data_IF_777245929549
#
_entry.id   IF_777245929549
#
_cell.length_a   1.000
_cell.length_b   1.000
_cell.length_c   1.000
_cell.angle_alpha   90.00
_cell.angle_beta   90.00
_cell.angle_gamma   90.00
#
_symmetry.space_group_name_H-M   'P 1'
#
loop_
_entity.id
_entity.type
_entity.pdbx_description
1 polymer ?
#
# COMPACT_ATOMS: atom_id res chain seq x y z
N UNK A 1 -8.23 65.16 -31.04
CA UNK A 1 -8.88 64.78 -29.56
C UNK A 1 -9.02 63.29 -29.66
N UNK A 2 -8.33 62.43 -28.98
CA UNK A 2 -8.24 60.91 -28.66
C UNK A 2 -7.26 60.44 -27.30
N UNK A 3 -8.85 60.34 -26.73
CA UNK A 3 -8.31 59.83 -25.21
C UNK A 3 -8.11 58.69 -25.70
N UNK A 4 -6.72 59.01 -24.13
CA UNK A 4 -6.08 57.39 -23.72
C UNK A 4 -6.65 56.91 -22.42
N UNK A 5 -7.18 55.61 -22.58
CA UNK A 5 -7.80 55.22 -21.87
C UNK A 5 -6.56 54.06 -21.19
N UNK A 6 -6.18 54.40 -19.72
CA UNK A 6 -5.07 53.57 -19.06
C UNK A 6 -5.47 52.46 -18.82
N UNK A 7 -4.76 51.27 -18.38
CA UNK A 7 -4.87 50.46 -17.89
C UNK A 7 -5.34 50.10 -16.39
N UNK A 8 -6.44 49.04 -16.05
CA UNK A 8 -6.83 48.80 -14.98
C UNK A 8 -5.52 47.78 -14.41
N UNK A 9 -5.01 48.30 -12.81
CA UNK A 9 -4.00 46.83 -11.95
C UNK A 9 -4.48 46.18 -12.19
N UNK A 10 -4.06 44.85 -12.79
CA UNK A 10 -4.18 43.19 -11.86
C UNK A 10 -4.09 43.01 -10.30
N UNK A 11 -5.49 42.06 -10.08
CA UNK A 11 -5.23 42.24 -8.92
C UNK A 11 -4.35 40.98 -8.23
N UNK A 12 -4.48 40.92 -7.31
CA UNK A 12 -3.15 40.18 -6.70
C UNK A 12 -3.34 39.06 -6.08
N UNK A 13 -2.84 37.52 -6.52
CA UNK A 13 -3.41 37.18 -5.86
C UNK A 13 -2.95 36.23 -4.63
N UNK A 14 -4.17 36.48 -3.77
CA UNK A 14 -3.36 36.15 -2.31
C UNK A 14 -2.99 34.61 -1.99
N UNK A 15 -1.83 34.57 -1.76
CA UNK A 15 -1.41 33.38 -1.58
C UNK A 15 -1.63 33.03 -0.20
N UNK A 16 -2.63 31.92 -0.24
CA UNK A 16 -3.46 31.58 1.64
C UNK A 16 -1.74 30.55 2.17
N UNK A 17 -1.09 31.21 2.78
CA UNK A 17 0.14 30.63 3.61
C UNK A 17 -0.90 30.27 4.37
N UNK A 18 -1.32 29.27 4.61
CA UNK A 18 -2.09 28.41 5.75
C UNK A 18 -0.59 28.01 7.09
N UNK A 19 -0.69 29.40 7.96
CA UNK A 19 0.49 29.19 9.10
C UNK A 19 -0.46 28.21 10.01
N UNK A 20 0.15 27.07 10.21
CA UNK A 20 -0.68 25.75 11.55
C UNK A 20 -0.33 26.60 12.60
N UNK A 21 -1.28 27.52 13.02
CA UNK A 21 -1.37 27.71 14.89
C UNK A 21 -1.19 26.57 15.60
N UNK A 22 -0.11 26.73 16.47
CA UNK A 22 -0.20 25.66 17.56
C UNK A 22 -1.06 26.25 18.50
N UNK A 23 -1.93 25.08 18.28
CA UNK A 23 -3.83 25.02 19.08
C UNK A 23 -3.03 24.35 20.76
N UNK A 24 -3.05 26.09 21.48
CA UNK A 24 -3.05 26.29 22.30
C UNK A 24 -4.18 25.95 23.94
N UNK A 25 -4.83 24.55 23.66
CA UNK A 25 -6.29 24.44 24.55
C UNK A 25 -6.90 23.15 24.74
N UNK A 26 -6.91 23.04 26.02
CA UNK A 26 -7.63 21.27 26.12
C UNK A 26 -8.93 21.10 24.81
N UNK A 27 -8.43 19.29 24.27
CA UNK A 27 -9.38 19.22 23.94
C UNK A 27 -10.83 19.24 23.53
N UNK A 28 -11.22 19.79 22.77
CA UNK A 28 -13.01 19.60 22.75
C UNK A 28 -13.40 18.15 23.42
N UNK A 29 -14.63 17.95 23.73
CA UNK A 29 -15.36 17.21 24.77
C UNK A 29 -15.46 15.80 23.98
N UNK A 30 -15.04 15.51 22.82
CA UNK A 30 -15.51 14.27 21.71
C UNK A 30 -13.75 13.89 21.12
N UNK A 31 -12.57 14.93 21.42
CA UNK A 31 -11.59 14.62 21.15
C UNK A 31 -10.48 13.19 21.74
N UNK A 32 -9.66 12.87 21.02
CA UNK A 32 -9.44 11.27 22.11
C UNK A 32 -7.90 12.16 22.79
N UNK A 33 -8.04 11.99 24.21
CA UNK A 33 -6.62 12.36 24.92
C UNK A 33 -5.37 11.60 24.28
N UNK A 34 -5.34 10.24 23.77
CA UNK A 34 -3.97 9.75 23.36
C UNK A 34 -4.03 8.71 22.16
N UNK A 35 -3.12 8.61 21.72
CA UNK A 35 -2.63 7.67 20.13
C UNK A 35 -2.02 6.43 21.20
N UNK A 36 -2.30 4.87 20.67
CA UNK A 36 -1.66 4.19 20.76
C UNK A 36 -0.86 3.59 19.66
N UNK A 37 0.21 3.50 19.18
CA UNK A 37 1.19 3.38 18.07
C UNK A 37 0.87 1.51 18.41
N UNK A 38 0.28 0.84 17.47
CA UNK A 38 -0.01 -0.28 17.62
C UNK A 38 1.02 -0.92 16.54
N UNK A 39 1.44 -1.91 16.67
CA UNK A 39 3.02 -2.47 15.94
C UNK A 39 3.02 -3.90 15.87
N UNK A 40 3.25 -4.84 15.09
CA UNK A 40 3.42 -6.00 15.32
C UNK A 40 5.51 -6.18 15.77
N UNK A 41 5.25 -7.17 16.53
CA UNK A 41 7.04 -7.49 17.05
C UNK A 41 7.17 -8.89 17.73
N UNK A 42 7.98 -10.07 17.84
CA UNK A 42 8.03 -11.14 18.57
C UNK A 42 8.00 -10.58 19.61
N UNK A 43 7.47 -11.34 21.02
CA UNK A 43 7.63 -11.01 22.23
C UNK A 43 8.93 -11.83 22.64
N UNK A 44 9.78 -11.12 23.82
CA UNK A 44 10.78 -11.67 23.93
C UNK A 44 12.13 -12.57 22.99
N UNK A 45 11.71 -12.01 21.65
CA UNK A 45 12.88 -12.85 20.96
C UNK A 45 14.05 -11.88 20.98
N UNK A 46 15.29 -12.50 20.40
CA UNK A 46 16.78 -12.00 20.59
C UNK A 46 16.54 -10.81 19.26
N UNK A 47 16.88 -9.53 19.78
CA UNK A 47 17.51 -9.01 18.33
C UNK A 47 17.59 -9.72 17.52
N UNK A 48 19.03 -10.37 17.40
CA UNK A 48 19.27 -10.98 16.45
C UNK A 48 18.29 -11.97 15.30
N UNK A 49 17.26 -12.36 16.14
CA UNK A 49 16.36 -13.22 15.68
C UNK A 49 15.32 -12.86 14.95
N UNK A 50 15.06 -11.98 14.41
CA UNK A 50 14.07 -10.96 13.93
C UNK A 50 14.25 -11.07 13.19
N UNK A 51 13.19 -10.89 11.74
CA UNK A 51 13.22 -10.74 10.64
C UNK A 51 13.64 -9.12 10.04
N UNK A 52 14.06 -9.13 9.03
CA UNK A 52 14.40 -7.70 8.51
C UNK A 52 13.11 -6.95 8.67
N UNK A 53 11.99 -7.40 8.18
CA UNK A 53 10.31 -6.79 7.83
C UNK A 53 9.97 -6.22 9.15
N UNK A 54 9.80 -7.12 9.90
CA UNK A 54 9.72 -6.88 11.72
C UNK A 54 10.56 -5.97 12.32
N UNK A 55 11.71 -5.66 12.48
CA UNK A 55 12.71 -4.93 12.49
C UNK A 55 12.57 -3.34 11.79
N UNK A 56 12.14 -3.37 10.51
CA UNK A 56 11.86 -2.17 10.03
C UNK A 56 10.47 -2.37 10.76
N UNK A 57 9.03 -2.18 10.55
CA UNK A 57 8.12 -2.08 11.59
C UNK A 57 7.81 -1.47 12.51
N UNK A 58 9.02 -2.59 13.48
CA UNK A 58 9.64 -1.65 14.64
C UNK A 58 10.22 0.06 14.84
N UNK A 59 11.14 -0.27 13.91
CA UNK A 59 11.57 0.96 13.75
C UNK A 59 10.84 2.52 13.36
N UNK A 60 9.66 2.48 12.35
CA UNK A 60 8.61 2.71 12.11
C UNK A 60 7.63 3.09 13.17
N UNK A 61 7.12 2.45 13.66
CA UNK A 61 6.48 2.90 15.08
C UNK A 61 6.82 3.69 16.53
N UNK A 62 8.66 3.10 16.69
CA UNK A 62 9.14 4.22 17.43
C UNK A 62 9.57 5.62 16.64
N UNK A 63 9.90 5.87 15.46
CA UNK A 63 9.49 6.74 15.11
C UNK A 63 8.06 7.94 14.60
N UNK A 64 7.13 7.42 14.31
CA UNK A 64 5.47 7.79 14.28
C UNK A 64 5.63 8.00 15.70
N UNK A 65 5.73 7.19 16.96
CA UNK A 65 5.67 7.37 18.17
C UNK A 65 6.28 8.94 18.68
N UNK A 66 7.69 9.13 17.87
CA UNK A 66 8.54 9.84 18.42
C UNK A 66 7.64 11.14 17.81
N UNK A 67 7.35 11.21 16.81
CA UNK A 67 6.86 12.08 15.84
C UNK A 67 5.60 12.80 16.51
N UNK A 68 4.71 11.76 16.93
CA UNK A 68 3.71 12.18 17.66
C UNK A 68 3.79 12.65 19.40
N UNK A 69 4.49 12.54 19.59
CA UNK A 69 4.87 13.18 21.17
C UNK A 69 5.40 14.61 21.38
N UNK A 70 6.68 14.74 19.95
CA UNK A 70 7.10 15.61 19.47
C UNK A 70 6.02 17.19 19.21
N UNK A 71 5.21 16.42 17.79
CA UNK A 71 4.48 17.43 17.46
C UNK A 71 2.74 17.43 17.51
N UNK A 72 2.24 16.69 18.56
CA UNK A 72 0.47 16.83 18.54
C UNK A 72 1.01 16.79 20.47
N UNK A 73 -0.18 16.84 20.83
CA UNK A 73 -1.37 17.30 22.38
C UNK A 73 -1.69 15.78 22.85
N UNK A 74 -1.42 15.17 22.11
CA UNK A 74 -2.07 13.44 22.87
C UNK A 74 -0.89 12.64 23.58
N UNK A 75 -1.23 11.98 24.50
CA UNK A 75 -0.63 11.14 25.59
C UNK A 75 -0.59 9.85 24.19
N UNK A 76 1.22 9.60 23.83
CA UNK A 76 1.34 8.55 22.95
C UNK A 76 1.80 7.20 24.10
N UNK A 77 1.45 6.35 23.72
CA UNK A 77 1.94 4.62 24.18
C UNK A 77 2.28 3.83 22.86
N UNK A 78 3.12 3.40 22.80
CA UNK A 78 3.80 2.62 22.16
C UNK A 78 3.50 1.27 22.70
N UNK A 79 2.95 0.11 21.49
CA UNK A 79 2.07 -1.35 21.89
C UNK A 79 2.84 -2.07 20.97
N UNK A 80 3.38 -3.13 21.51
CA UNK A 80 3.65 -4.28 20.19
C UNK A 80 2.98 -5.16 20.57
N UNK A 81 2.33 -5.90 19.49
CA UNK A 81 1.74 -7.48 19.67
C UNK A 81 2.52 -8.38 18.53
N UNK A 82 2.12 -10.05 19.02
CA UNK A 82 2.15 -10.62 18.46
C UNK A 82 0.96 -11.05 17.57
N UNK A 83 -0.09 -11.57 18.34
CA UNK A 83 -1.31 -11.69 17.57
C UNK A 83 -2.77 -11.86 18.46
N UNK A 84 -2.13 -11.40 19.59
CA UNK A 84 -3.83 -10.98 20.91
C UNK A 84 -3.42 -9.42 20.76
N UNK A 85 -4.02 -8.81 20.04
CA UNK A 85 -4.07 -7.17 19.78
C UNK A 85 -5.47 -6.45 21.11
N UNK A 86 -6.49 -7.57 21.58
CA UNK A 86 -7.31 -6.92 22.48
C UNK A 86 -6.88 -6.85 23.51
N UNK A 87 -6.17 -7.72 23.83
CA UNK A 87 -5.42 -8.02 25.42
C UNK A 87 -4.65 -6.93 25.71
N UNK A 88 -3.84 -6.20 24.51
CA UNK A 88 -3.00 -5.25 24.76
C UNK A 88 -3.31 -3.69 24.56
N UNK A 89 -4.56 -3.82 24.01
CA UNK A 89 -5.47 -2.29 24.00
C UNK A 89 -6.31 -2.18 24.97
N UNK A 90 -6.48 -3.48 25.86
CA UNK A 90 -7.13 -3.14 27.17
C UNK A 90 -7.22 -2.19 28.24
N UNK A 91 -6.09 -1.42 28.38
CA UNK A 91 -5.77 -0.48 29.33
C UNK A 91 -6.13 0.15 28.50
N UNK A 92 -5.99 0.98 27.53
CA UNK A 92 -6.61 2.33 26.48
C UNK A 92 -8.30 2.35 25.84
N UNK A 93 -8.74 2.88 26.62
CA UNK A 93 -10.28 2.33 26.83
C UNK A 93 -10.55 3.31 25.44
N UNK A 94 -11.70 2.94 24.07
CA UNK A 94 -11.52 3.37 22.87
C UNK A 94 -12.46 5.08 22.73
N UNK A 95 -12.80 5.22 24.09
CA UNK A 95 -13.67 6.59 24.02
C UNK A 95 -12.52 7.66 23.90
N UNK A 96 -11.64 7.44 24.48
CA UNK A 96 -10.60 8.51 24.68
C UNK A 96 -9.29 8.01 24.31
N UNK A 97 -9.21 7.06 23.12
CA UNK A 97 -7.73 7.03 22.71
C UNK A 97 -8.42 6.18 21.12
N UNK A 98 -7.61 6.77 20.02
CA UNK A 98 -7.16 6.00 18.66
C UNK A 98 -5.76 5.72 18.50
N UNK A 99 -6.52 4.58 17.79
CA UNK A 99 -4.94 3.14 17.36
C UNK A 99 -4.36 3.87 16.13
N UNK A 100 -3.42 4.12 15.87
CA UNK A 100 -2.48 4.47 14.86
C UNK A 100 -1.97 3.61 14.63
N UNK A 101 -2.52 2.34 14.00
CA UNK A 101 -2.41 0.96 13.19
C UNK A 101 -1.43 0.53 12.24
N UNK A 102 -0.14 -0.18 12.96
CA UNK A 102 1.11 -0.44 11.97
C UNK A 102 1.33 -1.93 12.39
N UNK A 103 0.46 -2.63 12.49
CA UNK A 103 0.34 -3.99 12.97
C UNK A 103 -0.42 -4.58 11.42
N UNK A 104 1.36 -5.67 11.23
CA UNK A 104 1.34 -6.46 9.66
C UNK A 104 1.49 -7.73 9.82
N UNK A 105 1.53 -8.04 11.21
CA UNK A 105 1.53 -9.41 11.47
C UNK A 105 2.65 -9.98 11.85
N UNK A 106 3.47 -10.85 11.32
CA UNK A 106 4.84 -11.19 12.17
C UNK A 106 5.26 -12.09 10.91
N UNK A 107 6.58 -11.68 10.52
CA UNK A 107 6.75 -12.22 8.92
C UNK A 107 7.26 -13.43 9.20
N UNK A 108 7.22 -14.76 8.39
CA UNK A 108 7.51 -16.07 8.26
C UNK A 108 6.82 -16.76 9.24
N UNK A 109 5.89 -16.41 10.37
CA UNK A 109 5.25 -17.38 10.85
C UNK A 109 4.15 -18.11 10.05
N UNK A 110 3.80 -19.03 10.60
CA UNK A 110 2.23 -20.24 9.79
C UNK A 110 1.90 -20.64 10.99
N UNK A 111 0.85 -20.66 10.85
CA UNK A 111 -1.10 -20.84 11.12
C UNK A 111 -0.72 -22.39 11.87
N UNK A 112 -1.43 -22.65 12.79
CA UNK A 112 -1.81 -24.02 12.87
C UNK A 112 -2.34 -24.86 11.52
N UNK A 113 -2.90 -23.95 11.17
CA UNK A 113 -3.54 -24.31 9.42
C UNK A 113 -2.84 -24.52 8.31
N UNK A 114 -1.49 -24.03 8.46
CA UNK A 114 -0.63 -24.07 7.67
C UNK A 114 -0.22 -22.34 6.45
N UNK A 115 -1.02 -21.65 7.34
CA UNK A 115 -0.77 -20.27 6.32
C UNK A 115 -0.05 -19.34 7.18
N UNK A 116 0.17 -18.75 6.41
CA UNK A 116 1.04 -17.15 7.05
C UNK A 116 0.50 -16.22 7.71
N UNK A 117 0.71 -15.97 8.60
CA UNK A 117 0.05 -14.87 9.68
C UNK A 117 0.66 -13.78 9.38
N UNK A 118 1.05 -12.85 8.26
CA UNK A 118 0.69 -11.84 7.98
C UNK A 118 0.16 -10.86 7.65
N UNK A 119 -1.08 -11.85 7.88
CA UNK A 119 -2.21 -11.81 7.30
C UNK A 119 -3.16 -10.14 8.40
N UNK A 120 -3.18 -8.56 7.89
CA UNK A 120 -3.30 -7.92 9.05
C UNK A 120 -4.44 -7.55 9.55
N UNK A 121 -5.46 -8.44 8.32
CA UNK A 121 -7.22 -8.10 8.68
C UNK A 121 -7.68 -8.72 9.57
N UNK A 122 -7.17 -9.63 10.44
CA UNK A 122 -7.78 -9.92 11.86
C UNK A 122 -7.72 -8.72 13.13
N UNK A 123 -6.10 -8.01 12.72
CA UNK A 123 -6.09 -7.35 13.60
C UNK A 123 -6.86 -5.86 13.69
N UNK A 124 -7.16 -5.72 12.06
CA UNK A 124 -7.89 -4.48 11.81
C UNK A 124 -9.50 -4.37 12.30
N UNK A 125 -10.16 -5.63 12.30
CA UNK A 125 -11.33 -6.54 12.25
C UNK A 125 -11.29 -6.05 13.75
N UNK A 126 -10.65 -6.89 14.76
CA UNK A 126 -10.39 -6.66 16.19
C UNK A 126 -10.36 -5.41 16.72
N UNK A 127 -9.56 -4.42 16.63
CA UNK A 127 -9.21 -2.64 16.47
C UNK A 127 -11.16 -2.67 16.38
N UNK A 128 -11.65 -2.53 15.17
CA UNK A 128 -13.05 -1.99 15.02
C UNK A 128 -14.07 -3.23 15.58
N UNK A 129 -13.96 -4.01 15.58
CA UNK A 129 -15.01 -4.43 16.68
C UNK A 129 -14.88 -4.12 18.62
N UNK A 130 -13.81 -3.82 18.75
CA UNK A 130 -13.27 -3.01 20.21
C UNK A 130 -13.89 -1.55 20.24
N UNK A 131 -14.71 -0.70 19.05
CA UNK A 131 -14.90 0.47 18.64
C UNK A 131 -13.65 1.91 18.88
N UNK A 132 -12.89 1.15 18.58
CA UNK A 132 -11.74 2.23 18.17
C UNK A 132 -11.81 2.89 16.85
N UNK A 133 -11.60 4.08 16.88
CA UNK A 133 -11.05 5.01 15.51
C UNK A 133 -9.60 4.81 15.50
N UNK A 134 -9.34 4.10 14.16
CA UNK A 134 -7.91 3.68 13.76
C UNK A 134 -7.18 4.30 12.61
N UNK A 135 -6.14 4.46 12.70
CA UNK A 135 -5.83 5.05 10.79
C UNK A 135 -5.38 3.54 10.07
N UNK A 136 -5.71 3.77 8.54
CA UNK A 136 -5.20 3.19 7.78
C UNK A 136 -6.69 2.18 7.00
N UNK A 137 -6.61 0.93 6.11
CA UNK A 137 -8.08 0.37 6.12
C UNK A 137 -8.62 -0.43 6.75
N UNK A 138 -9.67 -0.73 7.02
CA UNK A 138 -10.42 -1.84 7.30
C UNK A 138 -9.95 -3.38 7.41
N UNK A 139 -10.16 -4.19 8.45
CA UNK A 139 -10.21 -5.72 7.98
C UNK A 139 -10.49 -6.07 6.64
N UNK A 140 -12.10 -5.76 5.76
CA UNK A 140 -12.44 -5.88 4.51
C UNK A 140 -11.57 -6.02 3.58
N UNK A 141 -11.28 -4.74 3.70
CA UNK A 141 -10.54 -3.92 2.46
C UNK A 141 -8.89 -4.61 2.51
N UNK A 142 -8.66 -4.91 4.05
CA UNK A 142 -6.99 -5.86 4.00
C UNK A 142 -7.23 -7.20 3.55
N UNK A 143 -8.50 -7.49 3.68
CA UNK A 143 -8.63 -9.16 3.56
C UNK A 143 -9.14 -9.33 1.65
N UNK A 144 -9.75 -8.41 1.28
CA UNK A 144 -9.55 -8.18 -0.08
C UNK A 144 -8.63 -8.13 -0.89
N UNK A 145 -7.86 -7.15 -0.35
CA UNK A 145 -6.48 -7.01 -1.40
C UNK A 145 -5.53 -7.84 -1.30
N UNK A 146 -4.85 -8.69 -0.26
CA UNK A 146 -4.52 -9.40 0.03
C UNK A 146 -4.45 -10.38 -1.02
N UNK A 147 -6.13 -10.88 -0.88
CA UNK A 147 -6.48 -11.87 -2.07
C UNK A 147 -6.32 -11.14 -3.72
N UNK A 148 -5.47 -11.89 -4.13
CA UNK A 148 -4.98 -10.79 -5.56
C UNK A 148 -5.81 -11.04 -6.87
N UNK A 149 -6.63 -12.32 -6.54
CA UNK A 149 -7.74 -12.89 -7.35
C UNK A 149 -8.81 -12.29 -6.95
N UNK A 150 -9.60 -11.95 -5.73
CA UNK A 150 -11.22 -11.47 -5.48
C UNK A 150 -10.68 -9.95 -5.96
N UNK A 151 -9.36 -9.78 -5.67
CA UNK A 151 -9.22 -8.06 -6.27
C UNK A 151 -9.53 -7.69 -7.85
N UNK A 152 -8.92 -8.39 -8.36
CA UNK A 152 -8.71 -8.45 -9.90
C UNK A 152 -10.24 -8.87 -10.84
N UNK A 153 -11.06 -10.03 -9.58
CA UNK A 153 -12.32 -10.07 -10.22
C UNK A 153 -13.39 -8.76 -10.05
N UNK A 154 -13.15 -8.25 -9.07
CA UNK A 154 -13.42 -6.72 -8.40
C UNK A 154 -13.34 -5.92 -9.46
N UNK A 155 -12.21 -5.85 -9.70
CA UNK A 155 -11.92 -4.75 -10.55
C UNK A 155 -12.16 -4.63 -12.36
N UNK A 156 -12.01 -6.36 -12.46
CA UNK A 156 -12.58 -6.75 -13.51
C UNK A 156 -14.22 -6.48 -14.34
N UNK A 157 -14.65 -6.97 -13.07
CA UNK A 157 -16.12 -6.24 -13.03
C UNK A 157 -16.82 -4.93 -12.81
N UNK A 158 -16.21 -4.30 -12.10
CA UNK A 158 -15.96 -2.44 -12.35
C UNK A 158 -15.81 -1.94 -13.55
N UNK A 159 -14.72 -2.52 -14.86
CA UNK A 159 -14.45 -2.37 -16.05
C UNK A 159 -12.93 -1.45 -15.57
N UNK A 160 -12.49 -1.41 -14.62
CA UNK A 160 -11.10 -0.94 -14.48
C UNK A 160 -9.49 -2.35 -14.87
N UNK A 161 -8.73 -1.68 -15.84
CA UNK A 161 -8.11 -2.34 -16.53
C UNK A 161 -6.87 -3.42 -15.46
N UNK A 162 -7.18 -4.69 -15.37
CA UNK A 162 -6.03 -5.56 -14.84
C UNK A 162 -5.46 -6.76 -16.00
N UNK A 163 -4.10 -6.89 -15.84
CA UNK A 163 -3.46 -7.91 -16.85
C UNK A 163 -4.31 -9.41 -17.14
N UNK A 164 -4.87 -9.60 -17.96
CA UNK A 164 -5.27 -11.09 -18.30
C UNK A 164 -5.32 -11.81 -17.00
N UNK A 165 -5.82 -12.37 -16.44
CA UNK A 165 -5.28 -13.84 -15.52
C UNK A 165 -6.36 -15.23 -15.09
N UNK A 166 -5.57 -15.86 -14.76
CA UNK A 166 -5.89 -17.15 -14.26
C UNK A 166 -4.98 -17.60 -12.88
N UNK A 167 -6.13 -18.42 -12.42
CA UNK A 167 -5.51 -19.51 -10.88
C UNK A 167 -5.43 -20.76 -10.94
N UNK A 168 -4.57 -21.54 -10.30
CA UNK A 168 -4.13 -22.61 -10.23
C UNK A 168 -4.16 -23.12 -9.29
N UNK A 169 -5.01 -24.20 -8.68
CA UNK A 169 -4.74 -25.25 -7.14
C UNK A 169 -3.58 -26.25 -7.76
N UNK A 170 -3.44 -26.33 -8.84
CA UNK A 170 -1.77 -27.66 -9.14
C UNK A 170 -1.60 -27.77 -10.41
N UNK A 171 -0.62 -28.41 -10.11
CA UNK A 171 0.59 -27.99 -11.86
C UNK A 171 -0.46 -28.67 -12.63
N UNK A 172 -1.10 -29.71 -12.48
CA UNK A 172 -1.97 -30.74 -13.11
C UNK A 172 -3.06 -29.84 -13.37
N UNK A 173 -3.52 -28.12 -12.98
CA UNK A 173 -5.17 -27.83 -13.94
C UNK A 173 -4.02 -26.97 -15.18
N UNK A 174 -2.59 -26.67 -15.25
CA UNK A 174 -2.11 -26.34 -15.92
C UNK A 174 -2.32 -26.85 -17.69
N UNK A 175 -3.35 -26.35 -18.23
CA UNK A 175 -3.76 -27.05 -19.62
C UNK A 175 -4.29 -26.36 -20.95
N UNK A 176 -3.43 -26.18 -22.12
CA UNK A 176 -3.87 -25.86 -22.91
C UNK A 176 -5.40 -24.81 -23.14
N UNK A 177 -6.33 -25.26 -22.53
CA UNK A 177 -7.76 -25.20 -22.47
C UNK A 177 -7.85 -23.81 -21.77
N UNK A 178 -7.16 -24.05 -20.25
CA UNK A 178 -6.73 -22.84 -19.12
C UNK A 178 -6.50 -21.88 -19.66
N UNK A 179 -5.59 -21.99 -20.65
CA UNK A 179 -4.58 -20.65 -20.98
C UNK A 179 -4.69 -20.54 -22.23
N UNK A 180 -5.92 -20.73 -22.86
CA UNK A 180 -6.55 -20.20 -24.27
C UNK A 180 -6.65 -18.55 -24.43
N UNK A 181 -6.77 -17.59 -23.38
CA UNK A 181 -6.85 -16.60 -23.25
C UNK A 181 -5.64 -15.56 -22.55
N UNK A 182 -4.86 -16.26 -22.42
CA UNK A 182 -3.74 -15.21 -21.84
C UNK A 182 -2.34 -15.21 -22.56
N UNK A 183 -2.07 -14.42 -22.87
CA UNK A 183 -1.02 -13.89 -23.52
C UNK A 183 0.55 -14.37 -22.73
N UNK A 184 0.90 -14.88 -23.56
CA UNK A 184 2.49 -15.24 -22.98
C UNK A 184 3.13 -14.28 -23.26
N UNK A 185 4.45 -13.80 -22.12
CA UNK A 185 5.37 -14.34 -21.00
C UNK A 185 4.08 -13.63 -20.08
N UNK A 186 3.77 -15.01 -19.10
CA UNK A 186 3.01 -14.69 -18.13
C UNK A 186 4.12 -14.56 -16.78
N UNK A 187 3.31 -13.90 -15.44
CA UNK A 187 4.00 -13.71 -14.35
C UNK A 187 3.05 -14.52 -13.69
N UNK A 188 3.66 -15.65 -12.67
CA UNK A 188 2.94 -16.39 -11.73
C UNK A 188 3.88 -16.15 -10.28
N UNK A 189 2.78 -15.84 -9.31
CA UNK A 189 2.88 -14.98 -7.73
C UNK A 189 2.02 -16.27 -7.32
N UNK A 190 2.30 -15.97 -5.79
CA UNK A 190 0.85 -16.66 -4.49
C UNK A 190 -0.55 -15.63 -4.78
N UNK A 191 -1.43 -16.33 -4.42
CA UNK A 191 -2.57 -15.44 -4.90
C UNK A 191 -2.79 -14.34 -3.74
N UNK A 192 -2.26 -14.87 -2.71
CA UNK A 192 -2.89 -13.93 -0.78
C UNK A 192 -0.71 -13.86 -0.42
N UNK A 193 -0.34 -13.48 -0.93
CA UNK A 193 0.42 -13.18 -0.15
C UNK A 193 1.55 -11.66 -0.91
N UNK A 194 2.43 -10.89 -0.20
CA UNK A 194 2.36 -9.23 -0.95
C UNK A 194 3.96 -9.53 -0.49
N UNK A 195 4.70 -8.27 -0.57
CA UNK A 195 6.18 -7.83 -0.78
C UNK A 195 7.08 -8.86 -1.43
N UNK A 196 6.76 -9.39 -2.59
CA UNK A 196 7.35 -9.94 -3.98
C UNK A 196 7.71 -11.28 -3.44
N UNK A 197 7.15 -12.15 -2.12
CA UNK A 197 7.31 -13.11 -1.78
C UNK A 197 7.08 -14.48 -3.46
N UNK A 198 8.37 -14.87 -3.60
CA UNK A 198 8.33 -15.89 -4.56
C UNK A 198 8.05 -15.29 -5.60
N UNK A 199 8.77 -14.01 -6.29
CA UNK A 199 8.74 -13.27 -7.20
C UNK A 199 10.63 -13.12 -7.20
N UNK A 200 10.81 -14.33 -8.52
CA UNK A 200 12.30 -14.17 -8.54
C UNK A 200 12.36 -14.43 -10.14
N UNK A 201 13.34 -14.69 -10.63
CA UNK A 201 13.67 -14.52 -11.87
C UNK A 201 12.82 -15.69 -12.82
N UNK A 202 12.33 -16.49 -11.86
CA UNK A 202 12.14 -17.97 -12.76
C UNK A 202 9.94 -17.24 -12.53
N UNK A 203 9.71 -15.99 -11.85
CA UNK A 203 8.27 -15.56 -11.96
C UNK A 203 7.89 -15.37 -13.50
N UNK A 204 8.63 -15.22 -14.50
CA UNK A 204 8.09 -15.05 -15.59
C UNK A 204 8.08 -16.13 -16.78
N UNK A 205 7.47 -16.46 -16.97
CA UNK A 205 7.00 -17.94 -17.84
C UNK A 205 6.94 -17.68 -19.09
N UNK A 206 7.72 -18.16 -20.26
CA UNK A 206 7.45 -17.78 -21.57
C UNK A 206 6.59 -18.96 -22.68
N UNK A 207 6.29 -20.40 -21.65
CA UNK A 207 5.35 -21.36 -22.68
C UNK A 207 4.78 -22.31 -21.35
N UNK A 208 4.03 -23.26 -21.78
CA UNK A 208 3.43 -23.66 -20.75
C UNK A 208 3.90 -24.99 -20.18
N UNK A 209 5.25 -25.38 -20.67
CA UNK A 209 6.12 -25.93 -19.56
C UNK A 209 6.40 -25.57 -18.53
N UNK A 210 6.88 -23.98 -18.62
CA UNK A 210 7.48 -23.27 -17.58
C UNK A 210 6.48 -23.01 -16.87
N UNK A 211 5.38 -22.67 -17.27
CA UNK A 211 3.70 -22.53 -16.25
C UNK A 211 3.28 -23.64 -15.85
N UNK A 212 3.65 -24.37 -16.03
CA UNK A 212 3.01 -25.89 -15.44
C UNK A 212 4.36 -26.34 -14.17
N UNK A 213 5.67 -25.95 -14.78
CA UNK A 213 6.83 -26.58 -13.17
C UNK A 213 6.29 -24.85 -12.49
N UNK A 214 6.39 -23.67 -12.88
CA UNK A 214 6.16 -22.75 -11.85
C UNK A 214 5.21 -22.87 -11.26
N UNK A 215 3.79 -23.26 -11.43
CA UNK A 215 2.57 -23.47 -10.64
C UNK A 215 2.67 -24.49 -10.11
N UNK A 216 3.37 -25.65 -9.84
CA UNK A 216 4.13 -26.37 -9.21
C UNK A 216 4.81 -25.99 -8.09
N UNK A 217 5.81 -25.33 -8.34
CA UNK A 217 6.58 -24.09 -7.20
C UNK A 217 5.81 -23.60 -6.31
N UNK A 218 4.93 -22.56 -6.83
CA UNK A 218 4.18 -22.13 -5.93
C UNK A 218 3.20 -22.68 -4.84
N UNK A 219 2.53 -23.61 -5.40
CA UNK A 219 1.56 -24.68 -5.10
C UNK A 219 2.02 -25.43 -4.13
N UNK A 220 3.34 -26.11 -4.40
CA UNK A 220 4.02 -26.68 -3.35
C UNK A 220 4.90 -26.08 -2.41
N UNK A 221 5.47 -24.76 -2.71
CA UNK A 221 6.52 -24.69 -1.66
C UNK A 221 5.64 -23.98 -1.27
N UNK A 222 4.92 -22.92 -1.98
CA UNK A 222 4.26 -21.68 -0.68
C UNK A 222 2.94 -22.13 -0.04
N UNK A 223 2.12 -23.16 -0.44
CA UNK A 223 1.15 -24.20 -0.25
C UNK A 223 -0.15 -22.89 -0.36
N UNK A 224 0.10 -22.40 -1.62
CA UNK A 224 -0.84 -21.54 -1.79
C UNK A 224 -1.76 -22.17 -2.93
N UNK A 225 -2.55 -21.07 -3.55
CA UNK A 225 -3.34 -21.05 -5.40
C UNK A 225 -2.18 -19.98 -5.62
N UNK A 226 -1.78 -20.05 -7.07
CA UNK A 226 -1.24 -19.42 -7.95
C UNK A 226 -1.83 -18.89 -9.04
N UNK A 227 -1.64 -17.79 -8.86
CA UNK A 227 -2.12 -16.79 -9.79
C UNK A 227 -1.45 -16.89 -11.35
N UNK A 228 -1.12 -16.67 -12.04
CA UNK A 228 -0.49 -16.59 -13.54
C UNK A 228 -1.57 -15.33 -14.22
N UNK A 229 -1.19 -14.12 -14.37
CA UNK A 229 -1.26 -13.25 -15.31
C UNK A 229 -0.63 -12.67 -16.60
N UNK A 230 -0.95 -11.97 -17.22
CA UNK A 230 -0.23 -11.18 -18.58
C UNK A 230 1.07 -11.10 -18.41
N UNK A 231 2.35 -10.80 -18.40
CA UNK A 231 2.93 -10.19 -18.05
C UNK A 231 2.83 -8.57 -19.25
N UNK A 232 2.93 -7.56 -18.47
CA UNK A 232 2.56 -6.47 -19.20
C UNK A 232 3.99 -5.82 -18.92
N UNK A 233 4.96 -5.57 -19.98
CA UNK A 233 6.09 -5.34 -20.54
C UNK A 233 5.85 -3.58 -20.71
N UNK A 234 5.60 -2.73 -19.82
CA UNK A 234 4.86 -1.45 -19.63
C UNK A 234 6.10 -0.43 -18.28
N UNK A 235 5.37 0.78 -18.14
CA UNK A 235 6.44 1.59 -17.04
C UNK A 235 5.69 1.19 -16.01
N UNK A 236 6.18 0.88 -14.58
CA UNK A 236 5.90 0.43 -13.80
C UNK A 236 5.67 1.63 -12.77
N UNK A 237 4.72 2.12 -12.26
CA UNK A 237 3.93 3.37 -11.89
C UNK A 237 3.38 2.96 -10.16
N UNK A 238 3.64 3.48 -9.17
CA UNK A 238 3.31 3.61 -8.11
C UNK A 238 2.20 4.46 -7.54
N UNK A 239 1.16 4.63 -7.49
CA UNK A 239 0.01 5.80 -6.85
C UNK A 239 0.03 5.40 -5.67
N UNK A 240 0.41 6.39 -4.78
CA UNK A 240 -0.21 6.63 -3.18
C UNK A 240 -1.09 7.36 -2.88
N UNK A 241 -2.13 7.27 -2.25
CA UNK A 241 -3.31 7.59 -2.22
C UNK A 241 -3.71 7.80 -0.58
N UNK A 242 -4.73 8.80 0.10
CA UNK A 242 -5.41 9.10 0.85
C UNK A 242 -6.15 9.86 1.39
N UNK A 243 -7.00 10.10 1.92
CA UNK A 243 -8.07 10.65 2.71
C UNK A 243 -9.37 10.00 2.27
N UNK A 244 -10.20 10.76 2.43
CA UNK A 244 -11.96 10.51 1.98
C UNK A 244 -12.44 12.12 1.62
N UNK A 245 -12.68 12.70 0.83
CA UNK A 245 -12.32 12.04 -0.75
C UNK A 245 -10.75 11.40 -0.84
N UNK A 246 -10.61 10.25 -1.68
CA UNK A 246 -9.15 9.74 -1.63
C UNK A 246 -8.53 10.78 -2.82
N UNK A 247 -7.45 11.14 -2.57
CA UNK A 247 -6.59 11.94 -3.00
C UNK A 247 -5.20 11.34 -3.60
N UNK A 248 -4.63 11.35 -5.08
CA UNK A 248 -3.43 10.69 -5.25
C UNK A 248 -2.50 11.75 -5.23
N UNK A 249 -1.47 11.38 -4.59
CA UNK A 249 -0.13 11.73 -4.11
C UNK A 249 0.75 11.83 -5.56
N UNK A 250 1.58 12.72 -5.78
CA UNK A 250 2.39 12.84 -7.20
C UNK A 250 2.96 11.13 -7.06
N UNK A 251 2.39 11.27 -8.53
CA UNK A 251 2.73 9.66 -9.27
C UNK A 251 4.41 9.13 -8.84
N UNK A 252 5.18 7.74 -8.37
CA UNK A 252 6.07 7.47 -8.45
C UNK A 252 6.66 6.31 -9.76
N UNK A 253 7.83 6.17 -10.53
CA UNK A 253 7.94 5.41 -11.57
C UNK A 253 9.18 4.26 -10.96
N UNK A 254 9.12 3.52 -11.06
CA UNK A 254 10.27 2.17 -10.63
C UNK A 254 10.69 2.42 -12.37
N UNK A 255 12.13 2.54 -12.06
CA UNK A 255 12.96 2.85 -13.09
C UNK A 255 13.46 1.57 -13.67
N UNK A 256 13.41 0.72 -14.43
CA UNK A 256 13.35 -1.05 -15.29
C UNK A 256 14.07 -0.35 -16.48
N UNK A 257 14.74 0.65 -16.84
CA UNK A 257 15.45 0.71 -17.99
C UNK A 257 16.67 0.34 -18.21
N UNK A 258 17.22 0.16 -17.16
CA UNK A 258 18.60 -0.31 -16.67
C UNK A 258 18.79 -1.68 -17.27
N UNK A 259 17.26 -2.89 -16.99
CA UNK A 259 17.30 -4.24 -17.15
C UNK A 259 17.06 -4.54 -18.89
N UNK A 260 17.79 -4.90 -19.49
CA UNK A 260 17.89 -5.31 -21.03
C UNK A 260 17.14 -6.10 -21.48
N UNK A 261 16.83 -7.59 -20.46
CA UNK A 261 15.72 -8.31 -21.07
C UNK A 261 14.58 -7.94 -20.37
N UNK A 262 13.48 -7.79 -21.71
CA UNK A 262 12.00 -7.18 -21.23
C UNK A 262 11.59 -8.37 -20.17
N UNK A 263 11.51 -10.01 -20.20
CA UNK A 263 10.88 -10.51 -19.21
C UNK A 263 11.42 -10.72 -17.71
N UNK A 264 12.78 -9.93 -17.30
CA UNK A 264 13.07 -9.77 -16.37
C UNK A 264 12.59 -8.39 -15.54
N UNK A 265 12.12 -7.59 -16.45
CA UNK A 265 12.18 -6.24 -15.69
C UNK A 265 10.59 -6.16 -14.47
N UNK A 266 10.86 -6.63 -13.67
CA UNK A 266 10.27 -7.19 -12.51
C UNK A 266 11.14 -6.49 -11.14
N UNK A 267 10.01 -6.44 -10.11
CA UNK A 267 10.46 -5.90 -8.96
C UNK A 267 10.29 -6.97 -8.52
N UNK A 268 11.57 -7.86 -7.92
CA UNK A 268 11.19 -9.23 -7.27
C UNK A 268 11.94 -8.95 -5.60
N UNK A 269 11.53 -9.79 -4.94
CA UNK A 269 12.46 -10.08 -3.81
C UNK A 269 13.84 -9.07 -3.38
N UNK A 270 14.76 -9.97 -4.61
CA UNK A 270 16.11 -9.07 -3.94
C UNK A 270 16.14 -7.99 -4.09
N UNK A 271 15.34 -7.03 -5.65
CA UNK A 271 15.27 -5.76 -5.93
C UNK A 271 14.43 -4.95 -4.52
N UNK A 272 14.06 -5.50 -3.67
CA UNK A 272 13.18 -4.83 -2.72
C UNK A 272 13.72 -4.85 -1.01
N UNK A 273 14.73 -5.93 -0.84
CA UNK A 273 14.65 -6.45 0.26
C UNK A 273 16.69 -6.88 0.80
N UNK A 274 17.34 -6.88 -1.24
CA UNK A 274 18.43 -7.11 -0.71
C UNK A 274 19.44 -5.79 -1.42
N UNK A 275 20.34 -5.04 -0.67
CA UNK A 275 20.94 -3.68 -1.13
C UNK A 275 22.22 -4.16 -1.67
N UNK A 276 22.90 -5.29 -1.88
CA UNK A 276 23.70 -5.58 -2.29
C UNK A 276 23.99 -6.25 -3.60
N UNK A 277 22.56 -6.46 -4.23
CA UNK A 277 22.33 -6.80 -5.64
C UNK A 277 22.57 -5.62 -6.14
N UNK A 278 22.66 -6.18 -7.23
CA UNK A 278 22.58 -5.29 -8.63
C UNK A 278 21.46 -5.09 -9.06
N UNK A 279 20.06 -5.62 -9.13
CA UNK A 279 18.70 -4.84 -8.90
C UNK A 279 18.19 -3.73 -8.17
N UNK A 280 18.49 -4.18 -6.94
CA UNK A 280 17.99 -2.96 -5.76
C UNK A 280 19.05 -1.72 -6.40
N UNK A 281 20.17 -1.80 -6.73
CA UNK A 281 20.75 -0.51 -7.19
C UNK A 281 20.29 -0.16 -8.55
N UNK A 282 19.97 -1.07 -9.45
CA UNK A 282 19.34 -0.35 -11.13
C UNK A 282 18.17 -0.09 -11.19
N UNK A 283 17.07 -0.44 -10.39
CA UNK A 283 15.90 -0.18 -9.98
C UNK A 283 15.45 1.09 -9.51
N UNK A 284 15.69 2.39 -9.60
CA UNK A 284 15.41 3.31 -8.54
C UNK A 284 14.02 3.83 -8.97
N UNK A 285 13.74 4.11 -7.71
CA UNK A 285 12.69 4.86 -7.77
C UNK A 285 12.78 6.38 -7.85
N UNK A 286 11.84 6.79 -9.10
CA UNK A 286 11.52 8.09 -9.19
C UNK A 286 10.78 8.87 -8.77
N UNK A 287 10.32 10.00 -8.20
CA UNK A 287 9.30 11.00 -7.61
C UNK A 287 9.46 12.21 -7.37
N UNK A 288 9.12 13.06 -8.60
CA UNK A 288 7.74 12.67 -9.52
C UNK A 288 7.99 11.64 -10.90
N UNK A 289 7.18 11.09 -11.15
CA UNK A 289 7.30 10.07 -12.17
C UNK A 289 7.06 11.10 -13.82
N UNK A 290 8.28 11.38 -14.42
CA UNK A 290 8.26 11.92 -15.70
C UNK A 290 7.60 11.07 -16.74
N UNK A 291 5.86 11.63 -16.72
CA UNK A 291 5.01 11.73 -17.59
C UNK A 291 4.58 12.27 -18.09
N UNK A 292 4.03 12.50 -19.48
CA UNK A 292 3.16 12.80 -20.38
C UNK A 292 1.87 13.51 -19.31
N UNK A 293 1.01 15.01 -19.77
CA UNK A 293 -0.11 15.00 -18.70
C UNK A 293 -1.05 13.91 -18.99
N UNK A 294 -1.63 13.33 -19.95
CA UNK A 294 -2.30 12.56 -21.08
C UNK A 294 -2.58 10.95 -19.96
N UNK A 295 -1.01 10.27 -20.24
CA UNK A 295 -0.74 9.60 -19.45
C UNK A 295 -0.54 9.57 -17.97
N UNK A 296 -0.16 10.18 -17.45
CA UNK A 296 -0.35 11.02 -15.83
C UNK A 296 -2.27 10.93 -15.38
N UNK A 297 -2.95 11.27 -15.95
CA UNK A 297 -4.41 11.47 -15.99
C UNK A 297 -4.56 10.10 -15.55
N UNK A 298 -4.51 9.19 -16.74
CA UNK A 298 -5.00 8.21 -17.13
C UNK A 298 -4.90 6.89 -16.00
N UNK A 299 -3.34 6.69 -15.17
CA UNK A 299 -2.71 6.63 -14.12
C UNK A 299 -3.65 6.96 -13.14
N UNK A 300 -3.92 7.96 -12.63
CA UNK A 300 -4.45 8.39 -11.48
C UNK A 300 -5.66 8.18 -11.40
N UNK A 301 -6.49 8.51 -12.36
CA UNK A 301 -7.75 7.98 -12.64
C UNK A 301 -8.27 6.55 -12.33
N UNK A 302 -7.09 5.95 -13.41
CA UNK A 302 -7.22 4.00 -12.77
C UNK A 302 -6.95 3.82 -11.19
N UNK A 303 -5.82 4.00 -11.05
CA UNK A 303 -5.69 4.40 -9.31
C UNK A 303 -6.86 4.36 -7.80
N UNK A 304 -7.27 5.99 -8.61
CA UNK A 304 -8.25 6.30 -7.95
C UNK A 304 -9.96 5.26 -7.80
N UNK A 305 -9.86 4.82 -9.20
CA UNK A 305 -10.77 4.11 -9.00
C UNK A 305 -10.82 2.61 -8.49
N UNK A 306 -9.52 2.11 -8.64
CA UNK A 306 -9.13 0.78 -8.43
C UNK A 306 -9.20 1.11 -6.68
N UNK A 307 -8.65 1.85 -5.69
CA UNK A 307 -8.92 2.40 -4.40
C UNK A 307 -10.07 2.21 -3.74
N UNK A 308 -11.11 2.92 -4.26
CA UNK A 308 -12.14 3.21 -4.09
C UNK A 308 -12.88 2.02 -3.97
N UNK A 309 -12.65 1.17 -5.27
CA UNK A 309 -13.20 -0.41 -5.09
C UNK A 309 -13.17 -0.75 -3.91
N UNK A 310 -12.14 -0.68 -3.94
CA UNK A 310 -11.29 -1.78 -2.98
C UNK A 310 -11.24 -1.36 -1.26
N UNK A 311 -11.55 -0.45 -0.99
CA UNK A 311 -11.06 0.34 0.08
C UNK A 311 -12.44 0.95 0.52
N UNK A 312 -13.11 1.62 -0.46
CA UNK A 312 -14.67 2.17 -0.31
C UNK A 312 -13.61 3.50 0.63
N UNK A 313 -12.72 4.08 -0.47
CA UNK A 313 -12.40 5.68 -0.04
C UNK A 313 -11.98 5.81 1.30
N UNK A 314 -11.50 4.54 1.90
CA UNK A 314 -10.68 5.20 3.64
C UNK A 314 -9.48 4.48 3.55
N UNK A 315 -8.61 5.29 4.52
CA UNK A 315 -7.32 4.84 4.61
C UNK A 315 -6.40 5.59 4.02
N UNK A 316 -4.76 4.73 3.83
CA UNK A 316 -3.84 5.11 3.04
C UNK A 316 -3.06 4.43 1.94
N UNK A 317 -2.85 4.56 0.64
CA UNK A 317 -2.05 3.13 0.35
C UNK A 317 -1.59 3.22 -0.47
N UNK A 318 -1.24 2.22 -1.24
CA UNK A 318 -0.33 2.29 -2.42
C UNK A 318 -1.18 1.48 -3.99
N UNK A 319 -1.03 2.11 -4.80
CA UNK A 319 -1.67 1.09 -6.18
C UNK A 319 -0.87 1.25 -6.94
N UNK A 320 -0.47 -0.33 -7.60
CA UNK A 320 0.85 -0.61 -8.88
C UNK A 320 0.41 -1.08 -9.33
N UNK A 321 0.64 -0.27 -10.61
CA UNK A 321 0.40 -0.38 -12.21
C UNK A 321 1.29 -0.35 -13.57
N UNK A 322 1.00 -1.07 -14.41
CA UNK A 322 2.32 -0.89 -15.46
C UNK A 322 1.22 0.17 -16.50
N UNK A 323 2.06 0.36 -17.32
CA UNK A 323 1.39 1.35 -18.24
C UNK A 323 1.91 1.18 -19.69
N UNK A 324 1.28 0.48 -20.50
CA UNK A 324 1.42 0.56 -21.64
C UNK A 324 0.49 0.88 -22.76
N UNK A 325 1.19 1.81 -23.98
CA UNK A 325 0.66 2.55 -24.33
C UNK A 325 -0.27 3.20 -23.59
N UNK A 326 -1.38 3.25 -23.73
CA UNK A 326 -2.35 4.44 -23.14
C UNK A 326 -3.67 3.19 -21.92
N UNK A 327 -2.87 2.24 -21.66
CA UNK A 327 -3.59 1.22 -20.93
C UNK A 327 -2.81 1.52 -19.46
N UNK A 328 -3.43 1.61 -18.43
CA UNK A 328 -2.98 1.66 -16.95
C UNK A 328 -3.60 0.24 -16.23
N UNK A 329 -3.15 -1.01 -16.39
CA UNK A 329 -3.36 -1.71 -15.91
C UNK A 329 -3.25 -2.01 -14.44
N UNK A 330 -3.94 -2.46 -13.67
CA UNK A 330 -3.96 -2.43 -12.00
C UNK A 330 -3.10 -3.83 -12.07
N UNK A 331 -1.71 -3.84 -11.46
CA UNK A 331 -1.47 -5.04 -10.89
C UNK A 331 -2.08 -5.71 -9.33
N UNK A 332 -2.03 -4.21 -8.40
CA UNK A 332 -2.40 -4.64 -7.16
C UNK A 332 -2.92 -3.58 -6.36
N UNK A 333 -3.51 -3.58 -5.19
CA UNK A 333 -3.77 -2.57 -4.23
C UNK A 333 -3.10 -2.93 -3.23
N UNK A 334 -2.50 -2.09 -2.22
CA UNK A 334 -1.65 -2.36 -1.12
C UNK A 334 -2.31 -1.26 -0.37
N UNK A 335 -3.06 -1.28 0.65
CA UNK A 335 -3.91 -0.50 1.86
C UNK A 335 -2.28 -0.83 2.65
N UNK A 336 -2.18 0.46 3.51
CA UNK A 336 -1.52 -0.05 4.83
C UNK A 336 0.20 0.20 4.40
N UNK A 337 0.47 0.70 3.22
CA UNK A 337 2.13 0.07 2.82
C UNK A 337 2.67 1.32 4.10
N UNK A 338 4.14 0.70 4.37
CA UNK A 338 5.23 1.22 4.77
C UNK A 338 5.15 2.61 4.58
N UNK A 339 5.36 2.93 5.81
CA UNK A 339 5.13 4.75 6.00
C UNK A 339 7.08 4.85 6.51
N UNK A 340 7.53 4.30 6.33
CA UNK A 340 9.80 4.51 6.39
C UNK A 340 9.89 5.57 5.83
N UNK A 341 10.27 6.65 6.47
CA UNK A 341 10.88 7.97 5.66
C UNK A 341 11.40 7.85 4.80
N UNK A 342 12.49 6.77 3.81
CA UNK A 342 13.09 6.05 2.82
C UNK A 342 11.45 5.68 1.94
N UNK A 343 10.48 5.10 2.70
CA UNK A 343 9.77 4.37 1.93
C UNK A 343 8.92 5.20 0.69
N UNK A 344 8.17 4.27 -0.23
CA UNK A 344 7.64 4.53 -1.53
C UNK A 344 6.17 5.87 -1.33
N UNK A 345 5.72 5.53 0.02
CA UNK A 345 4.43 6.66 0.17
C UNK A 345 5.39 7.42 1.08
N UNK A 346 6.19 7.81 1.82
CA UNK A 346 6.73 8.76 2.05
C UNK A 346 7.61 9.99 1.11
N UNK A 347 8.24 9.23 -0.04
CA UNK A 347 8.99 9.66 -1.16
C UNK A 347 7.39 10.27 -1.98
N UNK A 348 6.48 9.71 -1.90
CA UNK A 348 5.30 10.65 -2.97
C UNK A 348 4.78 12.03 -2.01
N UNK A 349 4.43 11.71 -0.10
CA UNK A 349 4.21 12.78 0.02
C UNK A 349 5.72 13.78 0.54
N UNK A 350 6.75 14.24 -0.01
CA UNK A 350 7.91 14.52 -0.11
C UNK A 350 7.95 15.71 -0.99
N UNK A 351 7.18 14.46 -2.49
CA UNK A 351 7.13 15.13 -3.69
C UNK A 351 6.21 16.27 -3.67
N UNK A 352 5.16 15.72 -2.87
CA UNK A 352 4.00 16.72 -2.62
C UNK A 352 4.66 17.66 -1.93
N UNK A 353 5.59 18.15 -1.27
CA UNK A 353 5.70 19.26 -0.62
C UNK A 353 6.11 18.94 0.87
N UNK A 354 5.27 17.79 1.55
CA UNK A 354 5.23 17.45 3.01
C UNK A 354 6.78 16.88 3.66
N UNK A 355 6.42 17.53 4.79
CA UNK A 355 7.40 16.92 5.81
C UNK A 355 7.35 15.28 6.06
N UNK A 356 7.80 14.42 7.04
CA UNK A 356 7.84 13.10 7.12
C UNK A 356 6.75 13.27 8.18
N UNK A 357 7.16 14.29 9.51
CA UNK A 357 6.19 14.58 10.33
C UNK A 357 4.57 15.20 10.05
N UNK A 358 4.81 15.68 9.16
CA UNK A 358 3.30 16.38 8.45
C UNK A 358 1.92 15.14 7.81
N UNK A 359 3.49 14.54 7.07
CA UNK A 359 2.71 12.91 6.52
C UNK A 359 1.99 12.19 7.63
N UNK A 360 2.62 11.81 8.77
CA UNK A 360 2.51 11.00 9.90
C UNK A 360 1.16 11.63 10.38
N UNK A 361 1.18 12.96 10.81
CA UNK A 361 -0.07 14.17 11.39
C UNK A 361 -1.30 13.81 10.70
N UNK A 362 -0.74 14.00 9.55
CA UNK A 362 -1.86 13.64 8.16
C UNK A 362 -3.15 12.79 8.49
N UNK A 363 -1.98 11.08 8.54
CA UNK A 363 -2.78 10.30 8.11
C UNK A 363 -3.29 9.55 9.53
N UNK A 364 -2.84 10.28 10.84
CA UNK A 364 -3.74 10.45 12.24
C UNK A 364 -4.89 11.21 11.83
N UNK A 365 -4.72 12.10 11.13
CA UNK A 365 -6.32 12.76 11.04
C UNK A 365 -7.27 12.33 10.70
N UNK A 366 -6.86 11.53 9.45
CA UNK A 366 -8.09 10.76 8.64
C UNK A 366 -8.73 9.48 9.71
N UNK A 367 -8.00 9.18 10.47
CA UNK A 367 -8.53 8.04 11.72
C UNK A 367 -9.59 8.98 12.50
N UNK A 368 -9.45 10.81 12.66
CA UNK A 368 -10.27 11.78 13.67
C UNK A 368 -11.19 11.88 12.89
N UNK A 369 -11.49 11.78 11.40
CA UNK A 369 -12.67 11.97 10.77
C UNK A 369 -14.09 10.41 11.21
N UNK A 370 -15.16 11.11 11.13
CA UNK A 370 -16.33 10.12 11.24
C UNK A 370 -16.59 9.52 9.93
N UNK A 371 -15.96 8.22 10.29
CA UNK A 371 -16.35 6.53 9.42
C UNK A 371 -16.99 6.73 8.77
N UNK A 372 -18.26 7.35 9.39
CA UNK A 372 -19.93 6.87 9.42
C UNK A 372 -20.31 8.52 8.36
N UNK A 373 -19.93 9.15 8.04
CA UNK A 373 -20.23 10.83 7.11
C UNK A 373 -20.69 10.71 6.02
N UNK A 374 -19.63 10.25 5.15
CA UNK A 374 -19.96 9.92 4.01
C UNK A 374 -19.70 9.26 2.75
N UNK A 375 -20.37 7.40 2.76
CA UNK A 375 -20.52 6.50 2.16
C UNK A 375 -20.92 7.40 0.86
N UNK A 376 -21.98 8.78 0.65
CA UNK A 376 -22.51 8.90 -0.53
C UNK A 376 -21.65 9.33 -1.71
N UNK A 377 -20.22 9.85 -1.39
CA UNK A 377 -19.45 10.57 -2.53
C UNK A 377 -18.48 9.51 -3.17
N UNK A 378 -18.31 8.28 -2.71
CA UNK A 378 -17.75 6.93 -3.43
C UNK A 378 -18.19 5.86 -4.28
#
# INVERSE_FOLDING_TARGET
>A
MKEQVAPKPASARRTCAATARARTGKPARNEPSGVVVLFSAPEGADPGSISPADRETAAVARDVARVLREKSLYQVALVSAESEVGPKLAPYPPRDWVVFNLFEGLDGRVGPDGRSIDDESPAALMIESLGYRFTGADGHALALALNKARTKRLLAKAGVSTPPWAVFRSASQVTPGHVRNLPFPLIVKPVAEDSSVAIDDGAVVADLAELKARVGFVTEQCRQQALAEAFIDGREINVAIWGNPPEALPLAEIDLSAISEPNKRIVGYAAKWNEETWEYSHTPAVCPAQLAEEPARIVRETALRAWSIVTRCWGYGRVDLRLKGETAYVLEVNPNPSIASDAGFARSARAAGLTYEQMILKILSFALEDRRADFSSC
#
